data_IF_446316630373
#
_entry.id   IF_446316630373
#
_cell.length_a   1.000
_cell.length_b   1.000
_cell.length_c   1.000
_cell.angle_alpha   90.00
_cell.angle_beta   90.00
_cell.angle_gamma   90.00
#
_symmetry.space_group_name_H-M   'P 1'
#
loop_
_entity.id
_entity.type
_entity.pdbx_description
1 polymer ?
#
# COMPACT_ATOMS: atom_id res chain seq x y z
N UNK A 1 4.82 19.28 4.08
CA UNK A 1 4.36 17.74 4.89
C UNK A 1 5.45 17.42 5.39
N UNK A 2 4.40 16.10 5.86
CA UNK A 2 5.80 15.62 7.07
C UNK A 2 6.95 14.50 6.02
N UNK A 3 6.92 14.34 5.14
CA UNK A 3 7.76 13.58 4.30
C UNK A 3 8.65 14.57 3.52
N UNK A 4 7.96 15.76 3.18
CA UNK A 4 8.97 16.88 3.09
C UNK A 4 9.73 17.47 3.99
N UNK A 5 9.37 17.18 5.03
CA UNK A 5 10.16 17.77 5.82
C UNK A 5 11.31 17.26 6.89
N UNK A 6 11.44 15.50 6.57
CA UNK A 6 12.09 14.30 6.74
C UNK A 6 13.09 14.58 5.43
N UNK A 7 12.98 15.03 4.43
CA UNK A 7 13.52 14.88 3.47
C UNK A 7 14.92 16.25 3.69
N UNK A 8 13.94 17.57 3.83
CA UNK A 8 14.82 18.36 3.94
C UNK A 8 16.01 19.06 5.41
N UNK A 9 15.68 17.94 6.23
CA UNK A 9 16.34 17.30 7.38
C UNK A 9 17.50 16.63 7.46
N UNK A 10 17.15 15.45 6.72
CA UNK A 10 18.05 14.60 6.20
C UNK A 10 18.86 14.43 5.34
N UNK A 11 18.43 15.53 4.12
CA UNK A 11 19.10 15.05 2.93
C UNK A 11 19.17 13.93 1.95
N UNK A 12 19.88 14.16 0.64
CA UNK A 12 20.20 12.67 0.04
C UNK A 12 20.63 11.86 0.33
N UNK A 13 21.57 11.92 1.73
CA UNK A 13 22.78 11.27 2.38
C UNK A 13 22.14 9.54 3.24
N UNK A 14 20.83 9.87 2.75
CA UNK A 14 20.04 9.18 4.05
C UNK A 14 18.92 8.67 3.48
N UNK A 15 17.91 7.65 3.30
CA UNK A 15 17.02 6.63 3.18
C UNK A 15 16.26 7.08 4.20
N UNK A 16 14.61 7.41 3.54
CA UNK A 16 13.50 7.86 3.93
C UNK A 16 12.40 7.28 3.22
N UNK A 17 12.08 6.06 3.69
CA UNK A 17 10.97 5.29 3.69
C UNK A 17 9.82 5.29 4.00
N UNK A 18 8.26 4.98 4.01
CA UNK A 18 7.36 4.91 4.27
C UNK A 18 6.51 3.44 4.33
N UNK A 19 6.38 3.30 5.17
CA UNK A 19 4.97 1.30 5.39
C UNK A 19 4.04 2.11 5.30
N UNK A 20 3.11 1.90 3.77
CA UNK A 20 1.98 2.31 3.55
C UNK A 20 0.68 1.03 3.29
N UNK A 21 -0.51 1.72 4.09
CA UNK A 21 -1.48 0.66 3.61
C UNK A 21 -1.64 -0.01 1.90
N UNK A 22 -2.49 -1.36 2.02
CA UNK A 22 -2.55 -2.15 0.55
C UNK A 22 -3.91 -1.65 0.30
N UNK A 23 -4.96 -0.82 1.15
CA UNK A 23 -6.09 -0.67 0.86
C UNK A 23 -6.68 -0.10 -0.36
N UNK A 24 -6.59 -0.81 -1.67
CA UNK A 24 -6.68 -0.46 -3.12
C UNK A 24 -8.14 0.04 -3.10
N UNK A 25 -9.54 -0.40 -2.27
CA UNK A 25 -10.59 -0.33 -3.25
C UNK A 25 -10.97 1.29 -2.67
N UNK A 26 -12.46 1.70 -4.02
CA UNK A 26 -12.70 3.06 -4.42
C UNK A 26 -12.87 3.67 -2.65
N UNK A 27 -12.75 4.41 -2.79
CA UNK A 27 -12.66 5.38 -1.01
C UNK A 27 -12.24 5.07 -0.11
N UNK A 28 -10.81 3.65 -0.51
CA UNK A 28 -9.97 2.89 0.68
C UNK A 28 -8.75 4.43 1.13
N UNK A 29 -8.33 3.68 2.25
CA UNK A 29 -7.22 4.26 2.68
C UNK A 29 -6.16 5.25 1.69
N UNK A 30 -6.18 4.30 0.91
CA UNK A 30 -4.66 4.88 -0.46
C UNK A 30 -5.83 6.38 -1.40
N UNK A 31 -7.26 6.24 -0.82
CA UNK A 31 -7.91 7.43 -1.86
C UNK A 31 -7.34 8.41 -0.80
N UNK A 32 -7.40 8.48 0.22
CA UNK A 32 -7.61 9.06 1.54
C UNK A 32 -6.12 10.27 1.50
N UNK A 33 -5.06 9.95 0.94
CA UNK A 33 -3.64 10.93 0.89
C UNK A 33 -3.24 10.81 -0.23
N UNK A 34 -2.53 12.03 -0.48
CA UNK A 34 -1.47 12.40 -1.49
C UNK A 34 0.05 11.47 -2.03
N UNK A 35 -0.34 10.13 -2.04
CA UNK A 35 0.42 9.05 -2.02
C UNK A 35 1.47 9.69 -3.17
N UNK A 36 0.88 10.22 -4.69
CA UNK A 36 1.74 10.44 -5.64
C UNK A 36 3.07 11.89 -4.99
N UNK A 37 1.80 12.70 -4.50
CA UNK A 37 2.54 14.33 -4.00
C UNK A 37 4.22 13.62 -3.46
N UNK A 38 3.32 12.90 -2.47
CA UNK A 38 4.73 12.68 -1.16
C UNK A 38 6.07 11.62 -1.94
N UNK A 39 5.38 10.97 -3.09
CA UNK A 39 6.67 10.02 -3.45
C UNK A 39 7.96 10.81 -4.03
N UNK A 40 7.70 11.58 -4.39
CA UNK A 40 8.81 12.74 -4.65
C UNK A 40 10.29 12.44 -3.75
N UNK A 41 9.24 12.67 -2.71
CA UNK A 41 10.68 12.59 -0.83
C UNK A 41 10.96 12.10 -0.55
N UNK A 42 10.37 10.19 -0.71
CA UNK A 42 10.66 9.03 -0.09
C UNK A 42 11.34 8.35 -1.55
N UNK A 43 12.35 7.77 -0.27
CA UNK A 43 13.05 6.75 -1.69
C UNK A 43 12.05 5.77 -2.31
N UNK A 44 11.66 4.96 -1.11
CA UNK A 44 10.23 3.89 -1.63
C UNK A 44 9.82 3.60 -0.39
N UNK A 45 8.39 3.31 -1.26
CA UNK A 45 7.54 2.62 0.62
C UNK A 45 7.37 1.44 0.14
N UNK A 46 6.68 0.70 1.28
CA UNK A 46 6.79 -0.83 1.68
C UNK A 46 5.42 -1.13 1.82
N UNK A 47 5.08 -1.48 0.96
CA UNK A 47 3.15 -1.88 0.56
C UNK A 47 2.96 -2.75 1.26
N UNK A 48 2.37 -2.72 2.37
CA UNK A 48 1.74 -3.48 3.28
C UNK A 48 0.88 -4.33 2.63
N UNK A 49 1.10 -5.21 1.61
CA UNK A 49 0.13 -5.94 0.76
C UNK A 49 0.00 -7.25 1.52
N UNK A 50 -0.06 -7.47 2.58
CA UNK A 50 -0.98 -8.48 3.91
C UNK A 50 -1.89 -8.14 4.60
N UNK A 51 -2.55 -9.10 5.32
CA UNK A 51 -3.84 -8.88 6.68
C UNK A 51 -4.91 -8.14 5.70
N UNK A 52 -5.00 -8.17 4.65
CA UNK A 52 -6.32 -8.00 3.86
C UNK A 52 -7.58 -8.64 4.52
N UNK A 53 -7.65 -10.27 4.96
CA UNK A 53 -8.14 -10.79 5.54
C UNK A 53 -7.69 -11.69 6.65
N UNK A 54 -8.74 -11.94 8.08
CA UNK A 54 -7.79 -12.43 9.03
C UNK A 54 -8.57 -12.69 9.89
N UNK A 55 -8.24 -13.65 11.49
CA UNK A 55 -9.73 -14.25 12.30
C UNK A 55 -10.46 -13.02 13.16
N UNK A 56 -9.77 -12.00 12.74
CA UNK A 56 -10.73 -10.59 13.25
C UNK A 56 -12.11 -10.40 12.59
N UNK A 57 -12.49 -10.86 11.84
CA UNK A 57 -13.61 -11.61 11.14
C UNK A 57 -13.97 -12.82 11.76
N UNK A 58 -14.12 -13.06 13.18
CA UNK A 58 -14.31 -14.34 13.41
C UNK A 58 -15.59 -15.72 12.59
N UNK A 59 -16.53 -14.72 12.81
CA UNK A 59 -17.54 -15.45 11.90
C UNK A 59 -17.49 -15.88 10.17
N UNK A 60 -16.24 -15.10 9.78
CA UNK A 60 -15.60 -15.58 8.58
C UNK A 60 -16.55 -14.41 7.13
N UNK A 61 -16.76 -14.79 5.97
CA UNK A 61 -15.76 -16.07 5.66
C UNK A 61 -14.29 -15.73 5.74
N UNK A 62 -13.52 -17.55 5.63
CA UNK A 62 -12.07 -17.48 5.46
C UNK A 62 -11.63 -17.16 4.45
N UNK A 63 -10.71 -16.11 4.03
CA UNK A 63 -9.77 -16.05 2.87
C UNK A 63 -8.12 -15.64 2.87
N UNK A 64 -7.56 -16.01 1.95
CA UNK A 64 -6.27 -15.66 1.89
C UNK A 64 -5.53 -14.38 2.23
N UNK A 65 -4.95 -14.08 3.71
CA UNK A 65 -4.67 -12.49 4.13
C UNK A 65 -4.03 -12.06 2.97
N UNK A 66 -3.38 -12.45 1.82
CA UNK A 66 -2.60 -11.76 1.24
C UNK A 66 -2.56 -12.57 0.02
N UNK A 67 -3.68 -11.92 -0.96
CA UNK A 67 -3.74 -13.05 -2.24
C UNK A 67 -3.32 -11.80 -3.30
N UNK A 68 -2.29 -12.40 -4.07
CA UNK A 68 -1.75 -11.34 -5.23
C UNK A 68 -2.72 -10.53 -6.06
N UNK A 69 -4.00 -11.41 -6.57
CA UNK A 69 -4.76 -10.98 -7.68
C UNK A 69 -6.04 -11.20 -6.45
N UNK A 70 -7.10 -10.53 -7.34
CA UNK A 70 -8.55 -11.06 -6.92
C UNK A 70 -9.28 -13.14 -7.59
N UNK A 71 -10.46 -12.82 -7.41
CA UNK A 71 -10.65 -14.24 -6.98
C UNK A 71 -11.99 -14.33 -7.03
N UNK A 72 -12.80 -14.91 -7.75
CA UNK A 72 -14.09 -15.16 -7.47
C UNK A 72 -14.93 -15.48 -6.41
N UNK A 73 -15.51 -14.82 -5.25
CA UNK A 73 -15.98 -15.22 -4.24
C UNK A 73 -15.42 -14.29 -3.42
N UNK A 74 -14.25 -13.22 -3.38
CA UNK A 74 -13.35 -12.61 -2.70
C UNK A 74 -13.88 -11.66 -1.82
N UNK A 75 -14.20 -11.79 -0.30
CA UNK A 75 -15.09 -10.87 0.33
C UNK A 75 -14.84 -9.66 0.71
N UNK A 76 -14.22 -9.27 -0.07
CA UNK A 76 -14.06 -7.16 -0.58
C UNK A 76 -13.04 -7.33 -1.72
N UNK A 77 -13.71 -6.50 -2.39
CA UNK A 77 -13.17 -6.02 -3.81
C UNK A 77 -11.93 -5.18 -3.68
N UNK A 78 -11.26 -5.04 -4.31
CA UNK A 78 -10.03 -4.11 -4.46
C UNK A 78 -8.63 -4.45 -3.07
N UNK A 79 -8.99 -5.79 -2.22
CA UNK A 79 -8.51 -6.33 -1.33
C UNK A 79 -7.40 -7.15 -1.52
N UNK A 80 -6.53 -6.89 -2.54
CA UNK A 80 -5.54 -7.79 -3.17
C UNK A 80 -4.18 -6.79 -3.48
N UNK A 81 -3.03 -7.74 -3.30
CA UNK A 81 -1.82 -6.87 -3.97
C UNK A 81 -2.10 -5.96 -5.29
N UNK A 82 -2.53 -6.61 -6.31
CA UNK A 82 -2.15 -6.54 -7.65
C UNK A 82 -3.35 -4.56 -7.93
N UNK A 83 -4.34 -4.81 -7.09
CA UNK A 83 -5.22 -3.86 -7.14
C UNK A 83 -4.54 -2.71 -6.14
N UNK A 84 -4.56 -2.80 -5.05
CA UNK A 84 -3.39 -1.77 -4.26
C UNK A 84 -2.26 -1.39 -4.76
N UNK A 85 -1.23 -2.21 -5.59
CA UNK A 85 -0.14 -1.80 -7.11
C UNK A 85 -0.63 -0.76 -7.58
N UNK A 86 -2.05 -1.46 -8.58
CA UNK A 86 -2.14 -0.66 -9.59
C UNK A 86 -2.82 0.61 -9.21
N UNK A 87 -3.40 1.11 -7.68
CA UNK A 87 -3.96 2.26 -7.43
C UNK A 87 -2.79 2.95 -7.01
N UNK A 88 -2.02 2.70 -6.37
CA UNK A 88 -0.97 3.85 -6.43
C UNK A 88 -0.33 4.12 -7.49
N UNK A 89 -0.05 3.07 -8.88
CA UNK A 89 0.32 4.10 -10.47
C UNK A 89 -0.63 4.65 -10.42
N UNK A 90 -2.00 4.32 -9.98
CA UNK A 90 -3.04 5.42 -10.50
C UNK A 90 -2.67 6.93 -10.10
N UNK A 91 -2.37 6.96 -8.83
CA UNK A 91 -2.39 8.15 -8.07
C UNK A 91 -0.89 8.56 -8.14
N UNK A 92 0.40 8.39 -9.59
CA UNK A 92 1.41 8.88 -9.88
C UNK A 92 2.58 8.25 -9.22
N UNK A 93 2.44 6.88 -8.28
CA UNK A 93 3.90 6.65 -7.82
C UNK A 93 4.28 5.72 -8.90
N UNK A 94 5.98 6.26 -8.66
CA UNK A 94 6.53 5.65 -10.05
C UNK A 94 6.97 4.13 -9.72
N UNK A 95 6.91 3.09 -10.16
CA UNK A 95 6.79 1.18 -9.67
C UNK A 95 8.12 1.22 -9.25
N UNK A 96 9.25 1.81 -9.41
CA UNK A 96 10.44 1.81 -8.98
C UNK A 96 10.72 2.37 -7.40
N UNK A 97 9.39 2.86 -7.19
CA UNK A 97 9.34 3.34 -5.31
C UNK A 97 8.25 2.30 -4.50
N UNK A 98 7.62 1.12 -5.47
CA UNK A 98 6.89 0.07 -4.85
C UNK A 98 7.61 -0.95 -4.53
N UNK A 99 7.79 -1.37 -3.33
CA UNK A 99 8.08 -2.50 -2.84
C UNK A 99 6.74 -3.29 -2.12
N UNK A 100 6.36 -4.97 -2.79
CA UNK A 100 5.71 -5.45 -2.52
C UNK A 100 5.60 -6.19 -1.36
N UNK A 101 5.08 -6.29 -0.14
CA UNK A 101 5.01 -6.90 0.93
C UNK A 101 4.70 -8.31 1.34
N UNK A 102 5.53 -9.43 1.89
CA UNK A 102 5.44 -10.73 2.45
C UNK A 102 5.22 -10.59 3.42
N UNK A 103 4.35 -11.28 3.95
CA UNK A 103 4.28 -11.89 5.65
C UNK A 103 4.79 -13.26 5.69
N UNK A 104 5.51 -13.56 6.75
CA UNK A 104 6.16 -14.79 7.23
C UNK A 104 5.85 -15.37 8.25
#
# INVERSE_FOLDING_TARGET
TLTQALRAEFGSNYLITAAITADGSNGGKIDAADYGGAAQYLDWYNVMTYDYFGAFNAQGPTAPHSPLTSYPGIPQAGFNSADAIAKLKSKGVPSKKLLLGIGF
#
